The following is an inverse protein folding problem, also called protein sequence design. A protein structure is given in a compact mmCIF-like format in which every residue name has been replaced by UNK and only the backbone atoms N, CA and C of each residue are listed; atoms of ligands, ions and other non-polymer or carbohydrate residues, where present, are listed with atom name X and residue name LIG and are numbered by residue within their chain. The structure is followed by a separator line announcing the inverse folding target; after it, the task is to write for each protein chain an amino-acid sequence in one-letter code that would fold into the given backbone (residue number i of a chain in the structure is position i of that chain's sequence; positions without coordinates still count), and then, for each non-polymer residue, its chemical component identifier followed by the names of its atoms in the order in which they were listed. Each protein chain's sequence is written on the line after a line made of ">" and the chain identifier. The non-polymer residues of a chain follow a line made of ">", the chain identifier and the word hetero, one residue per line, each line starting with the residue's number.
data_IF_087350560268
#
_entry.id   IF_087350560268
#
_cell.length_a   1.000
_cell.length_b   1.000
_cell.length_c   1.000
_cell.angle_alpha   90.00
_cell.angle_beta   90.00
_cell.angle_gamma   90.00
#
_symmetry.space_group_name_H-M   'P 1'
#
loop_
_entity.id
_entity.type
_entity.pdbx_description
1 polymer ?
#
# COMPACT_ATOMS: atom_id res chain seq x y z
N UNK A 1 -26.23 8.83 -0.84
CA UNK A 1 -25.35 8.04 0.44
C UNK A 1 -23.84 8.33 0.08
N UNK A 2 -23.73 7.49 -1.07
CA UNK A 2 -22.05 7.69 -1.20
C UNK A 2 -21.61 9.05 -1.18
N UNK A 3 -22.61 10.63 -2.27
CA UNK A 3 -21.70 11.55 -1.97
C UNK A 3 -22.16 12.15 -0.63
N UNK A 4 -23.03 11.78 0.34
CA UNK A 4 -22.58 12.01 1.22
C UNK A 4 -21.39 11.49 2.46
N UNK A 5 -21.05 10.56 2.26
CA UNK A 5 -19.69 10.25 2.42
C UNK A 5 -19.09 11.00 2.62
N UNK A 6 -19.05 11.13 1.03
CA UNK A 6 -17.28 12.11 -0.23
C UNK A 6 -17.83 13.69 1.00
N UNK A 7 -18.98 14.21 1.21
CA UNK A 7 -18.60 15.58 1.73
C UNK A 7 -18.30 15.34 3.08
N UNK A 8 -18.95 14.45 4.03
CA UNK A 8 -18.36 13.95 5.51
C UNK A 8 -16.65 14.07 5.63
N UNK A 9 -16.25 12.62 4.35
CA UNK A 9 -14.99 12.65 4.57
C UNK A 9 -13.80 14.54 4.19
N UNK A 10 -14.44 14.91 3.57
CA UNK A 10 -14.05 16.58 3.10
C UNK A 10 -14.23 17.37 4.54
N UNK A 11 -15.22 17.22 4.85
CA UNK A 11 -15.29 18.08 6.52
C UNK A 11 -14.81 17.26 7.40
N UNK A 12 -13.77 15.99 6.87
CA UNK A 12 -12.87 15.52 8.38
C UNK A 12 -13.93 15.00 9.33
N UNK A 13 -14.83 14.54 9.41
CA UNK A 13 -16.00 13.70 10.02
C UNK A 13 -16.22 12.50 9.32
N UNK A 14 -14.84 11.49 9.54
CA UNK A 14 -14.53 10.65 9.08
C UNK A 14 -15.54 9.06 9.49
N UNK A 15 -16.06 9.17 10.72
CA UNK A 15 -17.13 8.61 11.74
C UNK A 15 -18.28 8.34 10.67
N UNK A 16 -18.55 10.08 10.52
CA UNK A 16 -20.26 10.17 9.96
C UNK A 16 -20.22 9.24 8.29
N UNK A 17 -18.68 9.88 7.80
CA UNK A 17 -18.76 9.71 6.62
C UNK A 17 -18.91 7.69 6.08
N UNK A 18 -18.19 6.95 7.37
CA UNK A 18 -17.69 5.01 7.74
C UNK A 18 -19.54 5.09 7.60
N UNK A 19 -20.74 5.72 8.64
CA UNK A 19 -21.51 5.30 8.78
C UNK A 19 -22.62 5.66 7.00
N UNK A 20 -22.52 6.35 6.52
CA UNK A 20 -23.09 6.71 5.28
C UNK A 20 -22.48 4.97 4.18
N UNK A 21 -21.36 4.95 4.33
CA UNK A 21 -21.05 3.64 3.28
C UNK A 21 -21.15 2.88 3.89
N UNK A 22 -21.71 2.54 5.29
CA UNK A 22 -22.61 1.03 5.44
C UNK A 22 -23.49 1.36 5.58
N UNK A 23 -24.24 2.38 5.16
CA UNK A 23 -25.49 2.56 4.47
C UNK A 23 -25.61 2.02 3.24
N UNK A 24 -24.31 2.40 2.26
CA UNK A 24 -24.72 1.61 0.74
C UNK A 24 -24.34 0.65 0.71
N UNK A 25 -23.16 0.00 1.60
CA UNK A 25 -23.22 -1.24 1.51
C UNK A 25 -24.36 -2.03 1.61
N UNK A 26 -25.26 -1.98 2.41
CA UNK A 26 -26.12 -2.52 3.16
C UNK A 26 -27.67 -2.85 2.09
N UNK A 27 -27.58 -1.58 1.31
CA UNK A 27 -28.24 -1.22 0.27
C UNK A 27 -28.05 -2.17 -1.49
N UNK A 28 -26.46 -2.22 -1.44
CA UNK A 28 -25.69 -2.59 -1.97
C UNK A 28 -24.54 -3.47 -1.79
N UNK A 29 -25.10 -4.90 -1.61
CA UNK A 29 -23.72 -5.58 -0.70
C UNK A 29 -22.26 -5.79 -1.91
N UNK A 30 -23.10 -5.48 -3.01
CA UNK A 30 -21.77 -5.52 -4.35
C UNK A 30 -20.97 -3.80 -4.61
N UNK A 31 -20.73 -2.84 -3.64
CA UNK A 31 -20.46 -1.72 -4.01
C UNK A 31 -18.80 -1.96 -3.21
N UNK A 32 -17.84 -2.51 -4.47
CA UNK A 32 -16.69 -2.37 -3.71
C UNK A 32 -15.86 -1.45 -3.31
N UNK A 33 -16.36 -0.45 -4.31
CA UNK A 33 -15.73 0.79 -4.14
C UNK A 33 -16.23 1.40 -2.80
N UNK A 34 -16.93 1.14 -2.30
CA UNK A 34 -17.56 1.68 -0.71
C UNK A 34 -16.87 1.26 0.33
N UNK A 35 -16.29 -0.59 0.05
CA UNK A 35 -15.58 -0.93 1.05
C UNK A 35 -14.04 -0.58 0.92
N UNK A 36 -13.68 -0.52 -0.20
CA UNK A 36 -12.37 0.42 -0.52
C UNK A 36 -12.20 1.98 0.72
N UNK A 37 -13.15 2.31 -0.09
CA UNK A 37 -13.28 3.65 0.79
C UNK A 37 -13.91 3.75 2.73
N UNK A 38 -14.26 2.73 2.69
CA UNK A 38 -14.33 2.25 4.08
C UNK A 38 -13.06 2.11 4.77
N UNK A 39 -12.71 1.14 4.05
CA UNK A 39 -11.17 0.83 4.48
C UNK A 39 -9.93 1.91 4.82
N UNK A 40 -9.80 2.91 4.00
CA UNK A 40 -9.10 3.98 3.85
C UNK A 40 -9.97 4.40 4.70
N UNK A 41 -10.58 5.01 5.40
CA UNK A 41 -11.24 5.90 6.55
C UNK A 41 -11.19 5.08 7.77
N UNK A 42 -11.13 3.83 7.78
CA UNK A 42 -11.12 3.23 9.44
C UNK A 42 -9.11 3.04 9.72
N UNK A 43 -8.80 2.92 8.49
CA UNK A 43 -6.87 2.86 8.53
C UNK A 43 -6.54 3.93 9.08
N UNK A 44 -7.40 5.85 8.31
CA UNK A 44 -6.86 7.05 9.03
C UNK A 44 -7.28 7.25 10.24
N UNK A 45 -8.33 6.42 10.89
CA UNK A 45 -8.60 7.00 12.19
C UNK A 45 -8.38 5.98 13.28
N UNK A 46 -6.90 4.87 12.77
CA UNK A 46 -6.25 4.00 13.55
C UNK A 46 -6.75 2.57 13.87
N UNK A 47 -8.57 2.83 13.05
CA UNK A 47 -9.05 1.09 13.22
C UNK A 47 -8.50 0.18 12.41
N UNK A 48 -7.15 -0.34 12.86
CA UNK A 48 -6.97 -1.30 11.99
C UNK A 48 -7.10 -2.86 11.52
N UNK A 49 -8.41 -3.23 12.16
CA UNK A 49 -8.52 -4.60 12.08
C UNK A 49 -10.07 -4.34 11.21
N UNK A 50 -11.13 -3.06 11.78
CA UNK A 50 -12.16 -3.14 10.82
C UNK A 50 -11.76 -2.32 9.24
N UNK A 51 -9.99 -1.76 9.15
CA UNK A 51 -9.70 -1.46 7.82
C UNK A 51 -9.72 -2.69 7.12
N UNK A 52 -9.10 -3.51 7.93
CA UNK A 52 -8.03 -5.05 7.18
C UNK A 52 -10.14 -6.03 6.48
N UNK A 53 -10.74 -5.78 7.50
CA UNK A 53 -12.27 -6.52 7.25
C UNK A 53 -12.80 -5.37 6.17
N UNK A 54 -12.73 -4.83 5.94
CA UNK A 54 -13.24 -4.19 4.68
C UNK A 54 -12.37 -4.09 3.31
N UNK A 55 -11.23 -4.34 3.23
CA UNK A 55 -10.58 -4.34 2.33
C UNK A 55 -10.72 -6.16 1.97
N UNK A 56 -10.89 -6.54 2.87
CA UNK A 56 -11.01 -8.19 2.66
C UNK A 56 -12.19 -8.64 1.78
N UNK A 57 -13.24 -7.89 2.58
CA UNK A 57 -14.44 -7.75 1.62
C UNK A 57 -14.97 -7.08 0.53
N UNK A 58 -13.98 -6.27 0.12
CA UNK A 58 -13.74 -5.90 -1.46
C UNK A 58 -12.99 -6.82 -2.03
N UNK A 59 -12.40 -7.56 -1.61
CA UNK A 59 -10.72 -8.64 -2.09
C UNK A 59 -11.93 -9.97 -2.38
N UNK A 60 -12.83 -10.05 -1.61
CA UNK A 60 -13.67 -11.51 -1.85
C UNK A 60 -14.84 -11.39 -3.04
N UNK A 61 -14.56 -9.97 -3.47
CA UNK A 61 -15.39 -9.61 -4.55
C UNK A 61 -14.71 -9.31 -5.43
N UNK A 62 -13.34 -8.74 -5.80
CA UNK A 62 -12.45 -8.56 -6.73
C UNK A 62 -11.11 -8.89 -6.12
N UNK A 63 -10.55 -10.07 -6.31
CA UNK A 63 -9.79 -10.48 -5.73
C UNK A 63 -8.35 -9.86 -6.24
N UNK A 64 -8.41 -9.06 -7.12
CA UNK A 64 -7.16 -8.49 -7.58
C UNK A 64 -7.17 -6.86 -7.67
N UNK A 65 -7.84 -6.12 -6.99
CA UNK A 65 -8.01 -4.95 -6.85
C UNK A 65 -7.15 -4.48 -5.68
N UNK A 66 -6.71 -3.88 -7.11
CA UNK A 66 -5.27 -2.87 -6.35
C UNK A 66 -5.29 -2.01 -5.51
N UNK A 67 -6.43 -1.07 -5.21
CA UNK A 67 -6.91 -0.17 -4.11
C UNK A 67 -6.59 -1.18 -2.84
N UNK A 68 -7.57 -2.19 -2.84
CA UNK A 68 -7.60 -3.00 -1.51
C UNK A 68 -6.66 -3.64 -1.30
N UNK A 69 -5.64 -4.26 -1.83
CA UNK A 69 -4.47 -5.02 -1.94
C UNK A 69 -3.36 -3.94 -1.72
N UNK A 70 -3.09 -2.89 -1.93
CA UNK A 70 -1.96 -2.18 -1.46
C UNK A 70 -2.80 -1.82 -0.03
N UNK A 71 -4.00 -1.34 0.24
CA UNK A 71 -4.71 -0.98 1.37
C UNK A 71 -4.36 -1.78 2.43
N UNK A 72 -4.25 -3.46 2.19
CA UNK A 72 -4.47 -4.00 3.52
C UNK A 72 -3.06 -4.37 3.47
N UNK A 73 -1.61 -4.51 2.45
CA UNK A 73 -0.41 -4.56 2.51
C UNK A 73 0.12 -3.30 3.40
N UNK A 74 -0.55 -2.19 3.45
CA UNK A 74 0.05 -0.97 4.42
C UNK A 74 -0.02 -1.66 5.97
N UNK A 75 -1.89 -1.70 5.98
CA UNK A 75 -1.88 -2.57 7.16
C UNK A 75 -0.85 -3.40 7.89
N UNK A 76 -0.87 -4.62 6.95
CA UNK A 76 0.12 -5.66 7.29
C UNK A 76 1.23 -5.00 7.79
N UNK A 77 1.78 -4.21 6.96
CA UNK A 77 3.29 -3.75 7.33
C UNK A 77 3.26 -2.59 8.38
N UNK A 78 2.24 -1.95 8.83
CA UNK A 78 1.92 -1.33 10.64
C UNK A 78 1.70 -2.42 11.48
N UNK A 79 1.56 -3.68 11.31
CA UNK A 79 1.44 -5.14 12.28
C UNK A 79 2.49 -5.83 12.01
N UNK A 80 3.99 -5.16 11.75
CA UNK A 80 5.48 -6.14 11.47
C UNK A 80 5.01 -7.46 10.57
N UNK A 81 4.23 -7.42 9.85
CA UNK A 81 4.01 -9.10 8.95
C UNK A 81 4.35 -8.29 7.31
N UNK A 82 5.46 -8.34 7.45
CA UNK A 82 6.43 -8.33 6.08
C UNK A 82 5.60 -9.10 5.46
N UNK A 83 5.66 -10.39 5.89
CA UNK A 83 5.22 -11.69 5.09
C UNK A 83 4.02 -11.64 3.87
N UNK A 84 2.79 -11.20 4.86
CA UNK A 84 2.33 -10.95 4.00
C UNK A 84 1.78 -10.08 3.77
N UNK A 85 2.33 -8.94 3.46
CA UNK A 85 2.63 -7.35 2.84
C UNK A 85 3.38 -7.79 1.78
N UNK A 86 4.87 -8.35 1.79
CA UNK A 86 4.72 -8.71 0.46
C UNK A 86 4.42 -9.25 -0.76
N UNK A 87 3.59 -10.46 -0.12
CA UNK A 87 2.62 -11.18 -0.93
C UNK A 87 1.66 -10.62 -1.42
N UNK A 88 1.39 -9.82 -0.48
CA UNK A 88 0.30 -8.67 -1.25
C UNK A 88 0.75 -8.10 -2.78
N UNK A 89 2.00 -7.29 -2.30
CA UNK A 89 2.25 -6.46 -3.16
C UNK A 89 2.61 -7.31 -4.44
N UNK A 90 3.43 -8.17 -4.19
CA UNK A 90 3.49 -9.32 -5.29
C UNK A 90 2.42 -9.78 -5.75
N UNK A 91 1.23 -9.88 -5.86
CA UNK A 91 -0.13 -10.26 -6.30
C UNK A 91 -0.05 -8.98 -7.47
N UNK A 92 -0.12 -7.72 -6.67
CA UNK A 92 -0.46 -6.14 -7.71
C UNK A 92 0.71 -6.77 -8.82
N UNK A 93 2.08 -6.64 -8.58
CA UNK A 93 3.10 -6.64 -9.65
C UNK A 93 3.13 -7.79 -10.69
N UNK A 94 2.61 -8.97 -10.12
CA UNK A 94 1.81 -9.79 -11.52
C UNK A 94 1.17 -9.28 -12.33
N UNK A 95 0.02 -8.42 -11.83
CA UNK A 95 -1.18 -8.25 -13.13
C UNK A 95 -0.59 -6.68 -13.73
N UNK A 96 0.32 -6.06 -13.16
CA UNK A 96 1.07 -4.31 -13.41
C UNK A 96 2.09 -4.63 -12.88
N UNK A 97 3.51 -4.63 -14.00
CA UNK A 97 4.62 -5.11 -13.58
C UNK A 97 5.07 -3.75 -13.96
N UNK A 98 4.47 -2.95 -14.15
CA UNK A 98 5.35 -1.31 -14.27
C UNK A 98 4.56 -0.26 -12.58
N UNK A 99 3.97 -1.06 -11.94
CA UNK A 99 3.59 -0.14 -10.67
C UNK A 99 5.14 0.28 -10.09
N UNK A 100 5.48 1.83 -10.38
CA UNK A 100 6.57 1.99 -9.31
C UNK A 100 6.52 1.97 -8.36
N UNK A 101 5.34 2.91 -7.61
CA UNK A 101 4.97 2.74 -6.39
C UNK A 101 4.66 1.09 -5.63
N UNK A 102 4.29 0.33 -6.36
CA UNK A 102 4.07 -1.14 -5.67
C UNK A 102 5.13 -1.73 -5.58
N UNK A 103 6.19 -1.11 -6.62
CA UNK A 103 7.96 -1.92 -6.28
C UNK A 103 8.63 -0.99 -4.93
N UNK A 104 8.39 0.18 -5.07
CA UNK A 104 8.82 1.20 -4.09
C UNK A 104 8.45 0.41 -2.83
N UNK A 105 7.13 -0.20 -2.32
CA UNK A 105 6.49 -0.39 -1.13
C UNK A 105 7.48 -2.08 -0.98
N UNK A 106 7.30 -2.87 -1.81
CA UNK A 106 7.76 -3.78 -1.97
C UNK A 106 9.51 -3.91 -1.45
N UNK A 107 9.92 -2.54 -1.81
CA UNK A 107 11.56 -2.70 -1.76
C UNK A 107 11.53 -2.05 -0.30
N UNK A 108 10.24 -1.24 0.42
CA UNK A 108 10.31 -0.82 1.70
C UNK A 108 10.44 -1.97 2.59
N UNK A 109 9.04 -3.48 2.17
CA UNK A 109 9.37 -4.46 3.36
C UNK A 109 10.33 -5.30 3.13
N UNK A 110 11.00 -5.55 1.64
CA UNK A 110 12.47 -6.02 1.96
C UNK A 110 13.45 -5.30 2.89
N UNK A 111 13.55 -4.25 2.69
CA UNK A 111 14.21 -3.51 4.15
C UNK A 111 14.26 -4.26 5.41
N UNK A 112 12.65 -4.01 5.86
CA UNK A 112 12.45 -4.75 7.18
C UNK A 112 12.57 -6.51 7.39
N UNK A 113 12.67 -6.81 6.46
CA UNK A 113 12.83 -8.00 6.72
C UNK A 113 14.49 -8.56 6.33
N UNK A 114 15.12 -7.56 6.31
CA UNK A 114 16.74 -8.25 5.96
C UNK A 114 17.22 -8.28 4.44
N UNK A 115 16.13 -8.51 3.61
CA UNK A 115 16.17 -8.90 2.16
C UNK A 115 17.20 -7.73 1.34
N UNK A 116 17.99 -7.14 1.64
CA UNK A 116 19.32 -6.33 0.97
C UNK A 116 19.07 -6.27 -0.97
N UNK A 117 19.01 -7.99 -0.89
CA UNK A 117 18.79 -8.08 -2.30
C UNK A 117 17.87 -7.68 -3.11
N UNK A 118 16.54 -8.08 -2.69
CA UNK A 118 15.32 -8.02 -2.82
C UNK A 118 15.32 -6.32 -3.37
N UNK A 119 15.51 -5.84 -2.03
CA UNK A 119 14.94 -4.06 -1.79
C UNK A 119 16.10 -3.76 -2.35
N UNK A 120 17.42 -3.96 -3.50
CA UNK A 120 17.93 -3.33 -4.59
C UNK A 120 17.57 -3.70 -5.12
N UNK A 121 16.84 -4.39 -5.82
CA UNK A 121 15.81 -4.71 -7.48
C UNK A 121 14.88 -4.17 -7.36
N UNK A 122 14.14 -4.01 -5.99
CA UNK A 122 12.71 -3.26 -5.91
C UNK A 122 13.28 -1.68 -6.10
N UNK A 123 13.78 -1.01 -5.48
CA UNK A 123 14.08 -0.05 -5.69
C UNK A 123 14.95 0.34 -7.18
N UNK A 124 15.71 -0.51 -8.10
CA UNK A 124 16.40 -0.31 -9.42
C UNK A 124 14.95 -0.34 -10.30
N UNK A 125 14.43 -1.19 -9.91
CA UNK A 125 12.49 -1.31 -11.03
C UNK A 125 12.22 -0.16 -10.69
N UNK A 126 11.68 0.11 -9.34
CA UNK A 126 10.85 1.53 -9.22
C UNK A 126 11.67 2.95 -9.69
N UNK A 127 12.75 2.50 -10.23
CA UNK A 127 13.31 3.82 -10.44
C UNK A 127 13.73 3.75 -12.18
N UNK A 128 13.20 2.63 -12.44
CA UNK A 128 13.70 2.44 -14.07
C UNK A 128 12.22 2.82 -14.59
N UNK A 129 10.85 2.64 -13.98
CA UNK A 129 9.83 2.73 -14.15
C UNK A 129 9.33 4.76 -14.43
N UNK A 130 9.03 4.99 -15.38
CA UNK A 130 9.02 6.49 -16.10
C UNK A 130 9.96 6.99 -15.59
N UNK A 131 10.49 7.55 -16.53
CA UNK A 131 11.62 9.11 -16.29
C UNK A 131 10.56 10.60 -16.31
N UNK A 132 9.80 10.70 -16.51
CA UNK A 132 8.98 11.57 -15.99
C UNK A 132 8.72 12.35 -14.53
N UNK A 133 9.61 12.25 -13.83
CA UNK A 133 10.26 12.86 -12.42
C UNK A 133 9.09 12.48 -11.35
N UNK A 134 8.18 11.53 -11.57
CA UNK A 134 7.11 11.52 -10.00
C UNK A 134 8.13 10.82 -8.69
N UNK A 135 7.36 11.81 -7.72
CA UNK A 135 7.93 11.71 -6.25
C UNK A 135 8.44 10.28 -5.90
N UNK A 136 7.92 8.99 -6.54
CA UNK A 136 8.00 7.71 -6.37
C UNK A 136 9.99 7.27 -7.53
N UNK A 137 9.77 7.56 -8.12
CA UNK A 137 11.15 7.73 -9.13
C UNK A 137 12.05 8.16 -8.10
N UNK A 138 11.76 9.31 -7.99
CA UNK A 138 12.88 10.20 -6.91
C UNK A 138 13.04 9.37 -5.41
N UNK A 139 12.28 8.98 -4.76
CA UNK A 139 12.51 8.55 -3.47
C UNK A 139 12.92 7.03 -3.99
N UNK A 140 12.63 6.59 -4.75
CA UNK A 140 13.70 4.98 -5.08
C UNK A 140 14.93 4.80 -5.63
N UNK A 141 15.27 6.21 -6.31
CA UNK A 141 16.55 6.49 -6.38
C UNK A 141 17.47 6.98 -5.61
N UNK A 142 16.88 7.44 -4.52
CA UNK A 142 16.92 8.21 -3.15
C UNK A 142 17.61 6.93 -2.39
N UNK A 143 16.50 5.85 -2.16
CA UNK A 143 16.99 4.61 -0.90
C UNK A 143 17.90 3.85 -1.57
N UNK A 144 17.79 3.53 -3.50
CA UNK A 144 19.21 3.03 -3.65
C UNK A 144 19.86 3.27 -3.40
N UNK A 145 20.48 4.74 -3.64
CA UNK A 145 21.93 5.96 -3.32
C UNK A 145 21.87 5.23 -1.55
N UNK A 146 21.31 5.66 -0.76
CA UNK A 146 21.47 4.89 0.53
C UNK A 146 22.09 3.73 0.59
N UNK A 147 21.29 2.54 -0.29
CA UNK A 147 21.98 1.39 0.03
C UNK A 147 23.29 1.22 -0.08
N UNK A 148 23.62 1.51 -1.12
CA UNK A 148 24.87 1.54 -1.60
C UNK A 148 25.98 2.08 -1.20
N UNK A 149 25.79 3.50 -0.23
CA UNK A 149 26.44 4.28 0.74
C UNK A 149 26.68 3.66 2.04
N UNK A 150 25.67 2.91 2.51
CA UNK A 150 25.99 1.76 3.24
C UNK A 150 26.83 0.42 3.04
N UNK A 151 26.26 0.01 2.13
CA UNK A 151 27.44 -0.97 1.67
C UNK A 151 28.44 -0.95 1.31
N UNK A 152 28.87 0.44 0.64
CA UNK A 152 30.81 1.04 0.89
C UNK A 152 31.05 1.21 2.03
N UNK A 153 30.38 1.64 3.02
CA UNK A 153 30.66 2.21 4.94
C UNK A 153 31.15 0.89 5.37
N UNK A 154 30.29 -0.59 5.03
CA UNK A 154 31.14 -1.56 5.82
C UNK A 154 31.80 -2.41 4.93
N UNK A 155 31.91 -2.60 3.75
CA UNK A 155 33.16 -2.80 3.07
C UNK A 155 34.25 -2.31 2.94
N UNK A 156 34.57 -0.67 3.87
CA UNK A 156 35.84 -0.10 4.25
C UNK A 156 36.13 -0.29 5.32
N UNK A 157 35.95 -1.15 6.67
CA UNK A 157 35.87 -1.29 7.34
C UNK A 157 36.35 -2.63 7.62
N UNK A 158 36.05 -3.76 7.05
CA UNK A 158 37.30 -4.80 7.03
C UNK A 158 38.75 -4.40 6.82
N UNK A 159 39.57 -4.75 7.89
CA UNK A 159 41.59 -4.80 7.93
C UNK A 159 41.45 -5.94 7.06
#
# INVERSE_FOLDING_TARGET
>A
LYAQAKMLREEGDYRGAIGRLRAVVRLDPTAVGAFVDMGDLLYRIGDLDDALSAYQLALDQVPTLRSALRGAARIYRRRNDHASAARLLRTILRHDPNDAEVWLNLGDVAVFQGDEALARECYTRAAQLDPQATRIVKEAKRRLQLMNEVSRRYNVREP
#
